data_IF_689309935970
#
_entry.id   IF_689309935970
#
_cell.length_a   1.000
_cell.length_b   1.000
_cell.length_c   1.000
_cell.angle_alpha   90.00
_cell.angle_beta   90.00
_cell.angle_gamma   90.00
#
_symmetry.space_group_name_H-M   'P 1'
#
loop_
_entity.id
_entity.type
_entity.pdbx_description
1 polymer ?
#
# COMPACT_ATOMS: atom_id res chain seq x y z
N UNK A 1 6.91 -13.03 1.60
CA UNK A 1 7.45 -12.83 2.83
C UNK A 1 7.29 -13.62 3.80
N UNK A 2 7.82 -14.45 4.77
CA UNK A 2 7.40 -15.19 5.67
C UNK A 2 7.36 -14.25 6.75
N UNK A 3 6.48 -14.64 7.94
CA UNK A 3 6.82 -13.27 9.22
C UNK A 3 7.59 -13.49 9.56
N UNK A 4 8.62 -14.40 9.48
CA UNK A 4 10.04 -14.47 10.36
C UNK A 4 10.81 -14.01 9.27
N UNK A 5 10.29 -13.37 8.01
CA UNK A 5 11.72 -13.13 7.13
C UNK A 5 12.31 -11.47 8.21
N UNK A 6 14.08 -11.53 8.23
CA UNK A 6 14.45 -10.55 8.68
C UNK A 6 13.87 -9.53 7.73
N UNK A 7 13.76 -9.31 6.44
CA UNK A 7 13.58 -8.36 5.47
C UNK A 7 12.22 -7.50 6.04
N UNK A 8 11.39 -8.50 6.45
CA UNK A 8 9.79 -7.13 6.90
C UNK A 8 9.93 -6.02 7.06
N UNK A 9 11.06 -5.97 8.14
CA UNK A 9 11.01 -4.24 8.51
C UNK A 9 11.75 -3.18 7.37
N UNK A 10 12.55 -3.77 6.44
CA UNK A 10 13.57 -2.86 5.55
C UNK A 10 12.14 -3.08 4.71
N UNK A 11 11.43 -4.14 4.15
CA UNK A 11 10.31 -4.13 2.65
C UNK A 11 9.34 -3.12 3.28
N UNK A 12 8.91 -3.05 4.83
CA UNK A 12 8.00 -1.89 4.88
C UNK A 12 8.24 -0.59 5.10
N UNK A 13 9.72 -0.36 5.48
CA UNK A 13 10.49 1.00 5.30
C UNK A 13 9.73 1.35 3.66
N UNK A 14 10.63 0.40 2.94
CA UNK A 14 11.01 0.63 1.37
C UNK A 14 9.32 1.23 1.33
N UNK A 15 8.03 0.15 1.36
CA UNK A 15 7.02 0.58 1.40
C UNK A 15 6.56 1.29 1.45
N UNK A 16 7.16 2.41 2.54
CA UNK A 16 6.78 3.39 3.18
C UNK A 16 6.98 4.48 2.52
N UNK A 17 8.45 4.74 2.02
CA UNK A 17 8.97 5.65 1.59
C UNK A 17 8.84 5.69 0.49
N UNK A 18 8.19 4.66 -0.85
CA UNK A 18 7.81 4.50 -1.83
C UNK A 18 6.40 5.17 -1.86
N UNK A 19 5.55 5.08 -1.10
CA UNK A 19 4.26 5.14 -0.73
C UNK A 19 4.21 6.82 -0.86
N UNK A 20 5.13 7.74 0.28
CA UNK A 20 4.64 8.69 0.86
C UNK A 20 5.75 9.85 -0.78
N UNK A 21 6.56 9.16 -1.18
CA UNK A 21 6.93 9.56 -2.56
C UNK A 21 5.96 9.65 -3.79
N UNK A 22 5.01 8.46 -3.89
CA UNK A 22 3.75 8.39 -4.77
C UNK A 22 2.58 9.32 -4.68
N UNK A 23 2.13 9.24 -3.37
CA UNK A 23 1.44 10.11 -2.91
C UNK A 23 1.91 11.62 -3.25
N UNK A 24 3.14 12.16 -2.49
CA UNK A 24 3.69 13.37 -2.76
C UNK A 24 3.27 13.73 -4.61
N UNK A 25 3.97 12.66 -5.17
CA UNK A 25 3.91 13.08 -6.85
C UNK A 25 2.51 13.37 -7.57
N UNK A 26 1.78 12.24 -6.80
CA UNK A 26 0.30 12.79 -7.13
C UNK A 26 -1.01 13.18 -6.92
N UNK A 27 -0.25 13.38 -5.62
CA UNK A 27 -1.39 14.38 -4.46
C UNK A 27 -1.91 15.64 -5.62
N UNK A 28 -0.96 16.66 -5.79
CA UNK A 28 -1.28 17.55 -7.00
C UNK A 28 -1.80 17.50 -8.21
N UNK A 29 -1.69 15.99 -9.41
CA UNK A 29 -2.36 16.01 -10.42
C UNK A 29 -3.93 15.58 -9.99
N UNK A 30 -4.46 17.22 -9.80
CA UNK A 30 -5.83 16.87 -9.60
C UNK A 30 -6.87 16.39 -10.89
N UNK A 31 -6.12 15.87 -12.17
CA UNK A 31 -6.36 14.83 -13.58
C UNK A 31 -6.53 13.76 -13.69
N UNK A 32 -5.45 13.47 -12.47
CA UNK A 32 -5.26 11.89 -12.00
C UNK A 32 -5.54 11.03 -11.29
N UNK A 33 -6.14 12.18 -10.00
CA UNK A 33 -6.51 11.82 -9.23
C UNK A 33 -8.89 10.99 -9.67
N UNK A 34 -9.35 11.41 -10.91
CA UNK A 34 -10.65 10.70 -10.71
C UNK A 34 -9.93 9.49 -11.93
N UNK A 35 -8.93 9.22 -12.00
CA UNK A 35 -8.24 7.83 -12.88
C UNK A 35 -8.86 6.83 -12.17
N UNK A 36 -9.60 5.99 -12.28
CA UNK A 36 -9.66 4.61 -11.23
C UNK A 36 -8.47 3.87 -10.60
N UNK A 37 -7.64 4.25 -11.42
CA UNK A 37 -5.93 3.65 -11.05
C UNK A 37 -5.71 4.66 -9.64
N UNK A 38 -5.79 5.36 -9.54
CA UNK A 38 -5.21 6.33 -8.34
C UNK A 38 -5.97 6.23 -7.23
N UNK A 39 -7.28 6.14 -7.92
CA UNK A 39 -8.57 6.20 -6.59
C UNK A 39 -8.26 5.16 -5.71
N UNK A 40 -7.84 3.53 -6.37
CA UNK A 40 -8.11 2.30 -5.35
C UNK A 40 -6.78 2.26 -4.85
N UNK A 41 -5.47 2.72 -4.72
CA UNK A 41 -4.62 2.52 -4.70
C UNK A 41 -4.15 3.74 -3.45
N UNK A 42 -4.73 4.61 -3.15
CA UNK A 42 -4.69 5.36 -2.20
C UNK A 42 -4.96 5.32 -1.06
N UNK A 43 -6.34 4.68 -0.91
CA UNK A 43 -6.84 3.63 0.79
C UNK A 43 -6.33 2.46 0.83
N UNK A 44 -5.63 1.73 0.28
CA UNK A 44 -5.03 0.43 0.26
C UNK A 44 -3.33 1.10 0.90
N UNK A 45 -2.31 1.80 0.01
CA UNK A 45 -1.40 2.65 0.80
C UNK A 45 -1.36 3.13 2.03
N UNK A 46 -2.71 3.58 2.32
CA UNK A 46 -3.03 4.37 3.68
C UNK A 46 -3.13 3.52 4.96
N UNK A 47 -4.27 2.31 4.12
CA UNK A 47 -4.71 1.34 5.11
C UNK A 47 -3.51 0.11 5.81
N UNK A 48 -2.28 0.43 5.14
CA UNK A 48 -1.14 -0.57 5.63
C UNK A 48 -0.34 0.42 6.30
N UNK A 49 0.09 1.77 5.33
CA UNK A 49 1.29 2.47 6.35
C UNK A 49 0.34 2.90 7.74
N UNK A 50 -1.05 3.41 7.80
CA UNK A 50 -1.73 2.79 9.04
C UNK A 50 -1.38 2.17 10.39
N UNK A 51 -1.31 0.86 10.03
CA UNK A 51 -1.10 -0.80 10.55
C UNK A 51 -0.05 -0.71 10.80
N UNK A 52 1.21 -0.54 10.31
CA UNK A 52 2.45 -0.19 10.40
C UNK A 52 2.80 0.97 11.40
N UNK A 53 2.63 1.81 11.13
CA UNK A 53 2.31 3.29 12.06
C UNK A 53 2.20 2.97 13.68
N UNK A 54 0.96 1.80 13.92
CA UNK A 54 0.09 2.07 15.01
C UNK A 54 0.96 0.44 16.07
N UNK A 55 0.87 -0.43 15.06
CA UNK A 55 1.51 -1.54 15.38
C UNK A 55 2.97 -2.31 15.55
N UNK A 56 3.64 -1.50 14.34
CA UNK A 56 4.89 -1.51 14.15
C UNK A 56 5.25 -2.46 12.75
N UNK A 57 6.45 -2.16 12.29
CA UNK A 57 6.78 -2.74 11.51
C UNK A 57 6.57 -4.60 10.76
N UNK A 58 6.96 -5.12 11.99
CA UNK A 58 6.72 -6.89 12.06
C UNK A 58 5.23 -7.44 12.82
N UNK A 59 4.30 -6.40 12.79
CA UNK A 59 2.64 -6.49 13.39
C UNK A 59 2.31 -7.22 12.09
N UNK A 60 1.78 -8.56 12.09
CA UNK A 60 1.36 -9.29 10.98
C UNK A 60 0.20 -8.50 10.70
N UNK A 61 -0.03 -8.16 9.25
CA UNK A 61 -1.09 -7.73 8.44
C UNK A 61 -2.43 -8.55 8.85
N UNK A 62 -3.72 -8.33 9.44
CA UNK A 62 -4.92 -8.96 9.10
C UNK A 62 -5.42 -9.32 7.78
N UNK A 63 -5.13 -10.93 7.79
CA UNK A 63 -5.76 -11.65 6.62
C UNK A 63 -6.61 -11.78 5.79
N UNK A 64 -7.60 -10.67 6.32
CA UNK A 64 -8.80 -10.20 5.64
C UNK A 64 -8.49 -8.96 4.79
N UNK A 65 -7.58 -8.17 5.72
CA UNK A 65 -6.97 -6.91 4.86
C UNK A 65 -5.97 -7.35 3.35
N UNK A 66 -5.15 -8.11 3.91
CA UNK A 66 -4.23 -8.50 3.10
C UNK A 66 -4.90 -8.70 1.60
N UNK A 67 -5.80 -9.98 1.96
CA UNK A 67 -6.70 -10.76 0.81
C UNK A 67 -7.57 -9.65 -0.09
N UNK A 68 -7.52 -8.16 0.26
CA UNK A 68 -8.26 -7.72 -0.62
C UNK A 68 -7.94 -6.48 -0.80
N UNK A 69 -6.81 -6.31 -0.12
CA UNK A 69 -5.26 -5.43 -0.87
C UNK A 69 -5.31 -5.71 -2.19
N UNK A 70 -4.50 -7.18 -1.94
CA UNK A 70 -4.17 -8.25 -3.09
C UNK A 70 -5.41 -8.13 -4.27
N UNK A 71 -6.18 -8.52 -4.36
CA UNK A 71 -7.82 -8.54 -4.60
C UNK A 71 -7.79 -7.31 -5.62
N UNK A 72 -7.57 -6.03 -4.77
CA UNK A 72 -7.86 -4.58 -5.85
C UNK A 72 -6.28 -4.78 -7.00
N UNK A 73 -5.06 -5.07 -6.17
CA UNK A 73 -4.12 -4.90 -7.23
C UNK A 73 -4.22 -5.59 -8.39
N UNK A 74 -4.61 -7.07 -7.79
CA UNK A 74 -4.99 -7.66 -9.72
C UNK A 74 -6.06 -7.49 -10.57
N UNK A 75 -7.38 -6.73 -9.57
CA UNK A 75 -8.11 -6.23 -10.42
C UNK A 75 -7.40 -4.49 -11.22
N UNK A 76 -6.27 -3.76 -10.73
CA UNK A 76 -6.05 -2.94 -11.15
C UNK A 76 -5.31 -3.52 -12.27
N UNK A 77 -4.19 -4.62 -12.34
CA UNK A 77 -3.04 -4.89 -13.59
C UNK A 77 -4.00 -5.56 -14.51
N UNK A 78 -4.95 -5.43 -14.77
CA UNK A 78 -5.76 -5.94 -15.78
C UNK A 78 -6.14 -4.99 -16.42
N UNK A 79 -6.53 -3.83 -16.14
CA UNK A 79 -6.95 -2.71 -16.60
C UNK A 79 -5.73 -1.71 -17.08
N UNK A 80 -4.80 -2.69 -17.15
CA UNK A 80 -3.56 -1.45 -17.89
C UNK A 80 -2.84 -2.22 -19.21
#
# INVERSE_FOLDING_TARGET
MDRNDPNVASAVAELRETSNSWVAKYRREKTLLGRVFLGTFTPAINAVSGHYVSFGPTAPLPAKRKARILEEWKLQRRHC
#
